data_IF_476376041126
#
_entry.id   IF_476376041126
#
_cell.length_a   1.000
_cell.length_b   1.000
_cell.length_c   1.000
_cell.angle_alpha   90.00
_cell.angle_beta   90.00
_cell.angle_gamma   90.00
#
_symmetry.space_group_name_H-M   'P 1'
#
loop_
_entity.id
_entity.type
_entity.pdbx_description
1 polymer ?
#
# COMPACT_ATOMS: atom_id res chain seq x y z
N UNK A 1 1.04 -9.62 9.52
CA UNK A 1 2.07 -9.30 8.97
C UNK A 1 3.35 -10.00 9.77
N UNK A 2 4.36 -10.76 9.38
CA UNK A 2 5.47 -10.84 10.07
C UNK A 2 7.09 -10.25 9.76
N UNK A 3 6.60 -8.95 10.24
CA UNK A 3 8.19 -8.05 10.64
C UNK A 3 9.98 -8.92 10.15
N UNK A 4 9.65 -9.92 11.17
CA UNK A 4 10.99 -10.82 10.90
C UNK A 4 10.89 -11.02 9.45
N UNK A 5 10.04 -12.13 8.59
CA UNK A 5 10.46 -11.86 7.12
C UNK A 5 10.18 -11.18 6.50
N UNK A 6 9.75 -9.85 6.59
CA UNK A 6 9.99 -8.60 5.69
C UNK A 6 10.95 -8.26 5.69
N UNK A 7 11.92 -7.83 6.74
CA UNK A 7 13.09 -7.71 7.16
C UNK A 7 14.19 -8.02 6.25
N UNK A 8 13.51 -9.77 6.19
CA UNK A 8 14.95 -10.27 5.90
C UNK A 8 14.91 -10.52 3.96
N UNK A 9 13.97 -9.88 3.56
CA UNK A 9 14.06 -9.37 2.56
C UNK A 9 14.79 -8.35 1.88
N UNK A 10 16.12 -8.64 0.67
CA UNK A 10 17.09 -8.18 0.19
C UNK A 10 16.51 -6.98 -0.54
N UNK A 11 15.30 -7.51 -1.47
CA UNK A 11 15.42 -6.51 -2.58
C UNK A 11 13.52 -5.87 -2.76
N UNK A 12 13.52 -5.03 -2.74
CA UNK A 12 12.05 -3.88 -3.08
C UNK A 12 11.23 -4.72 -3.62
N UNK A 13 11.90 -5.47 -4.39
CA UNK A 13 10.71 -6.27 -5.29
C UNK A 13 10.30 -7.15 -4.68
N UNK A 14 11.21 -7.90 -3.79
CA UNK A 14 10.50 -9.17 -2.94
C UNK A 14 9.72 -8.89 -1.82
N UNK A 15 10.04 -7.11 -1.25
CA UNK A 15 9.29 -6.51 -0.22
C UNK A 15 8.26 -6.58 -0.91
N UNK A 16 7.50 -5.74 -2.41
CA UNK A 16 6.30 -5.71 -2.86
C UNK A 16 5.43 -7.15 -3.09
N UNK A 17 5.72 -8.12 -3.37
CA UNK A 17 5.96 -9.12 -3.29
C UNK A 17 5.23 -10.04 -1.96
N UNK A 18 6.04 -9.73 -0.92
CA UNK A 18 5.37 -10.48 0.31
C UNK A 18 3.78 -9.07 0.81
N UNK A 19 4.36 -8.13 0.54
CA UNK A 19 3.26 -7.04 0.80
C UNK A 19 1.66 -7.17 0.08
N UNK A 20 1.99 -7.58 -1.29
CA UNK A 20 0.90 -8.11 -1.79
C UNK A 20 0.06 -9.37 -1.36
N UNK A 21 0.74 -9.53 -0.49
CA UNK A 21 0.28 -11.35 -0.21
C UNK A 21 -0.49 -10.69 1.29
N UNK A 22 -0.80 -9.36 1.80
CA UNK A 22 -0.97 -9.18 2.69
C UNK A 22 -2.29 -8.61 2.61
N UNK A 23 -3.17 -7.93 3.44
CA UNK A 23 -4.45 -7.44 3.42
C UNK A 23 -4.19 -6.37 3.41
N UNK A 24 -4.67 -5.28 2.80
CA UNK A 24 -4.55 -3.80 2.24
C UNK A 24 -5.74 -3.64 2.41
N UNK A 25 -5.79 -2.54 3.39
CA UNK A 25 -6.83 -1.49 3.67
C UNK A 25 -6.58 -0.49 3.67
N UNK A 26 -7.27 0.80 3.96
CA UNK A 26 -7.73 2.12 4.07
C UNK A 26 -7.48 3.02 5.69
N UNK A 27 -6.80 3.79 5.91
CA UNK A 27 -7.09 4.60 7.35
C UNK A 27 -7.06 6.32 6.20
N UNK A 28 -7.87 7.01 7.13
CA UNK A 28 -7.60 8.41 6.96
C UNK A 28 -6.76 9.00 7.26
N UNK A 29 -6.02 9.90 7.00
CA UNK A 29 -5.14 10.74 6.67
C UNK A 29 -5.50 11.79 6.47
N UNK A 30 -4.55 13.18 6.69
CA UNK A 30 -4.68 14.41 6.37
C UNK A 30 -3.47 14.97 5.62
N UNK A 31 -3.40 14.85 4.21
CA UNK A 31 -2.51 15.86 3.81
C UNK A 31 -2.93 17.06 2.97
N UNK A 32 -1.91 18.41 3.08
CA UNK A 32 -2.44 19.52 3.02
C UNK A 32 -4.30 20.31 3.51
N UNK A 33 -4.21 19.94 4.90
CA UNK A 33 -5.03 20.47 5.24
C UNK A 33 -6.77 19.48 5.12
N UNK A 34 -6.28 18.44 4.19
CA UNK A 34 -7.45 17.98 3.30
C UNK A 34 -7.61 16.14 3.88
N UNK A 35 -8.59 15.80 4.19
CA UNK A 35 -8.82 14.50 4.66
C UNK A 35 -9.35 13.42 3.31
N UNK A 36 -8.01 12.84 3.62
CA UNK A 36 -7.98 11.58 2.47
C UNK A 36 -8.07 9.69 2.92
N UNK A 37 -8.44 8.91 1.93
CA UNK A 37 -8.05 7.90 2.58
C UNK A 37 -6.17 7.36 1.81
N UNK A 38 -5.87 6.70 2.79
CA UNK A 38 -4.45 6.13 2.59
C UNK A 38 -4.44 5.19 2.66
N UNK A 39 -3.57 4.07 2.06
CA UNK A 39 -3.37 2.72 1.82
C UNK A 39 -2.66 1.89 2.88
N UNK A 40 -2.92 1.02 3.78
CA UNK A 40 -2.29 0.67 5.01
C UNK A 40 -2.27 -0.82 4.70
N UNK A 41 -1.00 -1.53 5.25
CA UNK A 41 -0.86 -2.91 5.34
C UNK A 41 -0.81 -2.82 6.85
N UNK A 42 -1.18 -3.42 8.03
CA UNK A 42 -1.94 -3.45 8.71
C UNK A 42 -1.39 -2.04 9.84
N UNK A 43 -0.43 -1.37 10.56
CA UNK A 43 -0.09 -1.05 11.44
C UNK A 43 1.12 0.16 10.00
N UNK A 44 1.20 -0.04 8.90
CA UNK A 44 2.27 1.00 7.71
C UNK A 44 1.40 0.85 7.08
N UNK A 45 1.66 2.63 6.86
CA UNK A 45 1.20 3.56 6.11
C UNK A 45 2.15 3.29 4.56
N UNK A 46 0.82 3.12 3.59
CA UNK A 46 1.77 3.02 2.33
C UNK A 46 2.05 4.45 1.65
N UNK A 47 2.77 4.58 0.71
CA UNK A 47 2.78 5.87 -0.04
C UNK A 47 1.56 6.14 -1.05
N UNK A 48 0.83 5.34 -1.33
CA UNK A 48 -0.62 5.57 -1.83
C UNK A 48 -1.52 5.98 -0.76
N UNK A 49 -2.32 7.67 -1.50
CA UNK A 49 -3.06 8.28 -1.06
C UNK A 49 -4.11 8.52 -2.18
N UNK A 50 -5.30 8.74 -1.96
CA UNK A 50 -6.61 8.73 -2.40
C UNK A 50 -6.74 10.35 -2.81
N UNK A 51 -7.59 10.66 -3.41
CA UNK A 51 -7.94 11.72 -3.79
C UNK A 51 -9.44 12.46 -2.79
N UNK A 52 -10.04 13.45 -2.84
CA UNK A 52 -11.18 13.93 -2.58
C UNK A 52 -12.03 13.10 -3.76
N UNK A 53 -13.18 12.38 -2.96
CA UNK A 53 -13.98 11.60 -3.24
C UNK A 53 -13.77 10.40 -3.57
N UNK A 54 -12.44 10.01 -2.99
CA UNK A 54 -12.12 8.49 -3.96
C UNK A 54 -12.58 7.60 -2.94
N UNK A 55 -13.28 6.77 -2.80
CA UNK A 55 -13.29 5.41 -2.64
C UNK A 55 -12.67 4.18 -1.53
N UNK A 56 -12.45 4.01 -0.63
CA UNK A 56 -11.31 3.31 -0.67
C UNK A 56 -11.04 1.80 -1.20
N UNK A 57 -12.49 1.29 -2.08
CA UNK A 57 -12.07 0.19 -2.84
C UNK A 57 -10.70 1.08 -3.98
N UNK A 58 -10.91 2.26 -4.47
CA UNK A 58 -10.48 2.78 -5.47
C UNK A 58 -8.65 2.88 -4.63
N UNK A 59 -8.66 3.06 -3.94
CA UNK A 59 -7.16 3.38 -3.01
C UNK A 59 -7.00 2.15 -3.08
N UNK A 60 -7.59 1.40 -2.32
CA UNK A 60 -7.22 -0.23 -2.42
C UNK A 60 -6.26 -0.78 -3.84
N UNK A 61 -7.03 -0.25 -4.44
CA UNK A 61 -6.77 -0.83 -5.99
C UNK A 61 -5.74 -0.49 -6.32
N UNK A 62 -5.56 1.19 -6.12
CA UNK A 62 -3.87 1.87 -6.74
C UNK A 62 -3.02 1.25 -5.95
N UNK A 63 -3.57 0.60 -4.38
CA UNK A 63 -2.40 0.28 -3.74
C UNK A 63 -1.80 -0.98 -4.50
N UNK A 64 -2.63 -1.84 -4.76
CA UNK A 64 -2.46 -2.79 -5.37
C UNK A 64 -1.42 -3.12 -6.38
N UNK A 65 -2.55 -2.13 -7.24
CA UNK A 65 -1.10 -2.07 -8.98
C UNK A 65 0.05 -1.39 -8.70
N UNK A 66 0.34 -0.19 -7.42
CA UNK A 66 1.46 0.51 -6.68
C UNK A 66 2.64 -1.11 -6.53
N UNK A 67 2.17 -1.67 -5.77
CA UNK A 67 2.72 -2.95 -5.35
C UNK A 67 3.24 -4.07 -5.79
N UNK A 68 2.24 -4.21 -7.47
CA UNK A 68 2.52 -4.84 -8.72
C UNK A 68 3.71 -4.46 -9.65
N UNK A 69 3.50 -3.16 -9.65
CA UNK A 69 4.76 -2.44 -10.55
C UNK A 69 5.99 -2.66 -9.52
N UNK A 70 5.82 -1.99 -8.31
CA UNK A 70 6.97 -2.04 -7.06
C UNK A 70 8.03 -3.71 -7.38
N UNK A 71 6.90 -4.99 -7.78
CA UNK A 71 7.12 -6.48 -7.52
C UNK A 71 7.94 -6.58 -8.86
N UNK A 72 7.90 -5.47 -10.40
CA UNK A 72 8.06 -5.77 -11.09
C UNK A 72 7.42 -6.61 -11.98
N UNK A 73 6.45 -6.76 -11.89
CA UNK A 73 5.02 -6.87 -12.77
C UNK A 73 4.76 -5.81 -13.52
N UNK A 74 4.64 -6.35 -15.11
CA UNK A 74 4.40 -5.49 -16.21
C UNK A 74 2.75 -5.43 -16.22
N UNK A 75 2.57 -3.80 -16.18
CA UNK A 75 1.10 -3.05 -15.39
C UNK A 75 0.47 -3.47 -17.12
#
# INVERSE_FOLDING_TARGET
>A
MDLKAYQALETMQERAKYLLQQEITTTIDIVDLTPVARACIGDIRLPVVGKEGDTDEQVIAMAKVWLQEVAGGEA
#
